data_IF_960009513768
#
_entry.id   IF_960009513768
#
_cell.length_a   1.000
_cell.length_b   1.000
_cell.length_c   1.000
_cell.angle_alpha   90.00
_cell.angle_beta   90.00
_cell.angle_gamma   90.00
#
_symmetry.space_group_name_H-M   'P 1'
#
loop_
_entity.id
_entity.type
_entity.pdbx_description
1 polymer ?
#
# COMPACT_ATOMS: atom_id res chain seq x y z
N UNK A 1 -51.90 23.04 6.28
CA UNK A 1 -51.75 24.30 5.27
C UNK A 1 -49.99 24.15 4.83
N UNK A 2 -48.97 23.32 5.34
CA UNK A 2 -47.90 23.01 4.51
C UNK A 2 -48.12 21.90 3.12
N UNK A 3 -49.26 21.21 3.26
CA UNK A 3 -49.16 20.14 2.51
C UNK A 3 -49.85 21.08 0.80
N UNK A 4 -50.77 22.36 0.97
CA UNK A 4 -50.89 23.18 0.05
C UNK A 4 -49.16 23.98 -0.56
N UNK A 5 -48.67 24.25 0.40
CA UNK A 5 -47.31 25.19 -0.16
C UNK A 5 -46.49 24.29 -1.04
N UNK A 6 -46.02 22.88 -0.15
CA UNK A 6 -45.50 22.32 -1.29
C UNK A 6 -46.50 21.49 -2.71
N UNK A 7 -47.46 21.73 -2.92
CA UNK A 7 -48.29 21.59 -3.61
C UNK A 7 -48.16 22.47 -4.98
N UNK A 8 -48.02 23.73 -4.47
CA UNK A 8 -48.11 25.31 -5.28
C UNK A 8 -46.30 25.67 -5.52
N UNK A 9 -45.75 25.09 -4.67
CA UNK A 9 -44.07 25.43 -5.05
C UNK A 9 -43.64 23.85 -6.37
N UNK A 10 -44.05 22.67 -6.22
CA UNK A 10 -44.04 21.34 -7.02
C UNK A 10 -44.86 22.38 -8.56
N UNK A 11 -46.05 22.60 -8.53
CA UNK A 11 -47.06 23.27 -9.55
C UNK A 11 -46.14 23.96 -10.60
N UNK A 12 -45.06 25.07 -9.98
CA UNK A 12 -44.35 25.96 -10.40
C UNK A 12 -43.42 25.40 -10.78
N UNK A 13 -42.85 24.24 -10.25
CA UNK A 13 -41.61 23.98 -10.61
C UNK A 13 -41.72 22.80 -12.25
N UNK A 14 -43.33 22.22 -11.81
CA UNK A 14 -43.35 21.60 -12.98
C UNK A 14 -43.91 21.87 -14.50
N UNK A 15 -43.65 23.25 -14.57
CA UNK A 15 -43.86 24.36 -16.03
C UNK A 15 -43.01 24.10 -16.99
N UNK A 16 -41.55 24.40 -16.07
CA UNK A 16 -40.35 24.98 -17.08
C UNK A 16 -39.14 24.04 -17.46
N UNK A 17 -39.40 22.62 -16.97
CA UNK A 17 -38.34 21.25 -17.30
C UNK A 17 -38.61 19.96 -17.11
N UNK A 18 -39.39 19.74 -18.12
CA UNK A 18 -39.98 18.37 -18.39
C UNK A 18 -38.48 17.05 -18.89
N UNK A 19 -37.27 17.90 -19.40
CA UNK A 19 -36.61 16.56 -19.98
C UNK A 19 -35.52 16.08 -18.27
N UNK A 20 -35.27 17.12 -17.57
CA UNK A 20 -34.35 16.88 -16.35
C UNK A 20 -34.76 15.92 -15.43
N UNK A 21 -36.75 15.99 -15.09
CA UNK A 21 -37.23 15.35 -14.33
C UNK A 21 -36.67 13.62 -14.60
N UNK A 22 -37.04 13.22 -16.00
CA UNK A 22 -36.97 12.14 -16.50
C UNK A 22 -35.62 11.31 -15.99
N UNK A 23 -34.39 11.92 -15.97
CA UNK A 23 -32.99 11.18 -15.62
C UNK A 23 -32.97 11.33 -13.78
N UNK A 24 -33.05 12.34 -13.08
CA UNK A 24 -33.19 12.44 -11.58
C UNK A 24 -34.46 11.24 -11.25
N UNK A 25 -35.97 11.35 -11.58
CA UNK A 25 -36.41 10.40 -11.55
C UNK A 25 -36.36 9.10 -11.59
N UNK A 26 -35.70 8.69 -12.46
CA UNK A 26 -34.93 7.34 -12.86
C UNK A 26 -33.50 6.83 -11.90
N UNK A 27 -32.90 7.96 -11.90
CA UNK A 27 -32.03 7.74 -10.94
C UNK A 27 -32.20 7.45 -9.13
N UNK A 28 -33.35 8.66 -8.97
CA UNK A 28 -34.13 8.08 -7.59
C UNK A 28 -34.98 6.54 -7.81
N UNK A 29 -35.49 6.49 -8.52
CA UNK A 29 -35.89 5.00 -8.70
C UNK A 29 -34.71 3.91 -8.56
N UNK A 30 -33.65 4.06 -9.24
CA UNK A 30 -32.66 3.46 -9.24
C UNK A 30 -31.76 3.52 -7.98
N UNK A 31 -32.26 4.51 -7.04
CA UNK A 31 -31.73 4.79 -5.33
C UNK A 31 -32.27 4.02 -4.66
N UNK A 32 -34.10 4.06 -5.28
CA UNK A 32 -34.66 3.25 -3.97
C UNK A 32 -34.90 2.07 -4.11
N UNK A 33 -35.17 1.61 -5.35
CA UNK A 33 -34.90 0.18 -5.76
C UNK A 33 -33.72 -0.71 -4.60
N UNK A 34 -32.82 -0.04 -5.11
CA UNK A 34 -31.44 -0.37 -4.05
C UNK A 34 -31.66 -0.55 -2.86
N UNK A 35 -32.50 0.82 -2.28
CA UNK A 35 -32.49 0.75 -0.98
C UNK A 35 -33.43 -0.22 -0.04
N UNK A 36 -35.07 -0.90 -0.94
CA UNK A 36 -35.43 -1.53 -0.68
C UNK A 36 -34.93 -3.01 -1.03
N UNK A 37 -33.81 -3.56 -1.24
CA UNK A 37 -32.85 -4.32 -1.73
C UNK A 37 -31.70 -4.38 -0.31
N UNK A 38 -32.07 -4.79 0.51
CA UNK A 38 -31.09 -5.33 1.58
C UNK A 38 -30.25 -3.74 2.68
N UNK A 39 -30.97 -3.86 3.98
CA UNK A 39 -30.42 -3.33 4.90
C UNK A 39 -29.62 -4.73 5.29
N UNK A 40 -28.54 -4.46 4.45
CA UNK A 40 -27.17 -5.83 4.96
C UNK A 40 -25.99 -4.80 5.58
N UNK A 41 -25.51 -5.60 6.31
CA UNK A 41 -24.38 -4.31 6.85
C UNK A 41 -22.99 -4.35 5.93
N UNK A 42 -22.86 -5.19 4.82
CA UNK A 42 -22.25 -5.64 3.70
C UNK A 42 -22.29 -4.72 2.54
N UNK A 43 -23.86 -4.17 2.18
CA UNK A 43 -24.53 -2.92 1.27
C UNK A 43 -24.08 -2.03 1.46
N UNK A 44 -24.48 -1.64 3.00
CA UNK A 44 -23.77 -0.43 3.49
C UNK A 44 -22.43 -0.27 3.74
N UNK A 45 -20.96 -0.66 4.12
CA UNK A 45 -20.03 -1.16 3.26
C UNK A 45 -19.43 -0.81 2.20
N UNK A 46 -20.36 -1.70 1.12
CA UNK A 46 -20.33 -0.85 -0.23
C UNK A 46 -20.86 0.08 -0.53
N UNK A 47 -21.43 0.58 -0.30
CA UNK A 47 -22.34 1.90 -0.59
C UNK A 47 -21.24 3.01 0.13
N UNK A 48 -20.70 3.06 0.97
CA UNK A 48 -20.04 3.97 1.62
C UNK A 48 -18.37 3.76 1.07
N UNK A 49 -17.94 2.91 0.51
CA UNK A 49 -16.63 3.09 -0.38
C UNK A 49 -17.19 3.29 -1.85
N UNK A 50 -18.82 3.09 -2.09
CA UNK A 50 -18.49 3.51 -3.75
C UNK A 50 -18.65 5.41 -3.08
N UNK A 51 -19.23 5.88 -2.25
CA UNK A 51 -19.38 7.68 -2.11
C UNK A 51 -17.85 8.13 -2.34
N UNK A 52 -16.93 7.36 -1.64
CA UNK A 52 -15.45 7.76 -1.75
C UNK A 52 -14.88 7.91 -2.96
N UNK A 53 -15.27 6.55 -4.21
CA UNK A 53 -15.03 6.66 -5.56
C UNK A 53 -15.68 7.48 -6.11
N UNK A 54 -16.32 8.13 -6.02
CA UNK A 54 -17.50 9.29 -6.84
C UNK A 54 -16.56 10.36 -6.88
N UNK A 55 -16.00 10.83 -5.60
CA UNK A 55 -15.09 12.34 -6.38
C UNK A 55 -14.01 11.47 -7.45
N UNK A 56 -13.23 10.57 -7.21
CA UNK A 56 -12.01 10.21 -8.23
C UNK A 56 -13.14 9.67 -9.57
N UNK A 57 -14.23 9.59 -10.06
CA UNK A 57 -15.18 9.17 -11.02
C UNK A 57 -15.64 10.48 -11.25
N UNK A 58 -15.99 11.33 -10.84
CA UNK A 58 -16.16 12.79 -11.25
C UNK A 58 -14.87 13.94 -11.94
N UNK A 59 -13.83 13.14 -11.46
CA UNK A 59 -13.15 13.93 -11.68
C UNK A 59 -12.20 13.25 -13.11
N UNK A 60 -12.21 11.75 -13.41
CA UNK A 60 -12.07 11.08 -14.65
C UNK A 60 -13.09 11.71 -15.66
N UNK A 61 -14.30 12.22 -15.52
CA UNK A 61 -15.42 12.75 -16.30
C UNK A 61 -14.80 14.43 -16.35
N UNK A 62 -14.77 14.97 -15.59
CA UNK A 62 -14.54 16.61 -16.07
C UNK A 62 -13.58 16.62 -16.82
N UNK A 63 -12.30 15.66 -16.45
CA UNK A 63 -11.00 15.83 -17.15
C UNK A 63 -11.28 15.16 -18.72
N UNK A 64 -12.50 14.59 -19.37
CA UNK A 64 -12.60 13.65 -20.46
C UNK A 64 -11.37 12.56 -20.69
N UNK A 65 -10.92 12.06 -19.29
CA UNK A 65 -10.27 10.35 -19.25
C UNK A 65 -10.70 9.32 -19.96
N UNK A 66 -12.28 9.54 -19.93
CA UNK A 66 -12.97 8.29 -20.09
C UNK A 66 -14.01 8.60 -20.59
N UNK A 67 -14.89 7.65 -21.69
CA UNK A 67 -15.75 7.64 -22.14
C UNK A 67 -16.72 7.47 -21.15
N UNK A 68 -18.40 8.23 -21.56
CA UNK A 68 -19.43 7.70 -20.30
C UNK A 68 -19.93 6.26 -20.35
N UNK A 69 -19.44 5.36 -21.56
CA UNK A 69 -19.75 4.19 -21.19
C UNK A 69 -18.34 2.94 -21.01
N UNK A 70 -17.30 3.88 -20.97
CA UNK A 70 -16.23 2.97 -20.13
C UNK A 70 -16.30 3.73 -18.46
N UNK A 71 -16.42 4.92 -18.10
CA UNK A 71 -17.06 5.30 -16.75
C UNK A 71 -18.21 3.78 -16.44
N UNK A 72 -18.93 3.68 -17.08
CA UNK A 72 -20.09 2.81 -16.40
C UNK A 72 -19.29 1.34 -16.35
N UNK A 73 -18.67 1.11 -17.52
CA UNK A 73 -18.18 -0.07 -17.33
C UNK A 73 -17.18 -0.35 -15.80
N UNK A 74 -16.36 0.84 -15.78
CA UNK A 74 -15.49 0.87 -14.98
C UNK A 74 -15.85 0.62 -12.74
N UNK A 75 -17.51 1.14 -13.01
CA UNK A 75 -18.32 1.52 -11.64
C UNK A 75 -18.73 0.28 -11.95
N UNK A 76 -19.42 -0.33 -12.70
CA UNK A 76 -19.92 -1.96 -12.88
C UNK A 76 -18.86 -3.24 -12.24
N UNK A 77 -17.72 -2.93 -12.66
CA UNK A 77 -16.99 -3.82 -12.70
C UNK A 77 -15.76 -3.56 -11.19
N UNK A 78 -15.68 -2.40 -10.33
CA UNK A 78 -15.42 -1.71 -9.09
C UNK A 78 -16.41 -2.44 -8.17
N UNK A 79 -17.66 -2.23 -8.63
CA UNK A 79 -19.31 -2.98 -8.04
C UNK A 79 -19.28 -4.08 -7.88
N UNK A 80 -18.98 -5.20 -9.09
CA UNK A 80 -18.16 -6.42 -8.78
C UNK A 80 -17.11 -6.97 -7.39
N UNK A 81 -16.46 -6.01 -7.62
CA UNK A 81 -15.67 -6.26 -7.14
C UNK A 81 -15.40 -5.90 -5.23
N UNK A 82 -16.14 -5.07 -5.20
CA UNK A 82 -16.39 -4.31 -4.03
C UNK A 82 -16.90 -5.63 -2.98
N UNK A 83 -18.26 -6.14 -3.76
CA UNK A 83 -19.46 -7.16 -3.40
C UNK A 83 -18.28 -8.70 -2.98
N UNK A 84 -17.24 -8.85 -4.12
CA UNK A 84 -16.72 -9.84 -4.07
C UNK A 84 -15.90 -10.07 -2.92
N UNK A 85 -14.81 -8.71 -2.06
CA UNK A 85 -14.02 -8.76 -0.94
C UNK A 85 -14.54 -8.63 0.13
N UNK A 86 -15.99 -7.75 -0.07
CA UNK A 86 -16.34 -8.14 1.21
C UNK A 86 -17.80 -9.03 1.98
N UNK A 87 -17.61 -10.05 1.23
CA UNK A 87 -18.28 -10.94 1.44
C UNK A 87 -17.80 -11.60 2.63
N UNK A 88 -18.73 -12.41 3.13
CA UNK A 88 -18.28 -13.51 4.80
C UNK A 88 -17.23 -14.12 4.19
N UNK A 89 -17.25 -15.08 3.39
CA UNK A 89 -16.25 -15.70 3.18
C UNK A 89 -14.94 -15.43 2.20
N UNK A 90 -13.63 -14.65 3.31
CA UNK A 90 -12.90 -13.98 2.05
C UNK A 90 -12.16 -14.86 1.06
N UNK A 91 -11.58 -14.57 -0.01
CA UNK A 91 -10.97 -15.30 -0.68
C UNK A 91 -9.42 -14.65 -1.80
N UNK A 92 -8.38 -15.18 -1.52
CA UNK A 92 -7.06 -14.27 -1.88
C UNK A 92 -7.47 -14.43 -3.45
N UNK A 93 -8.19 -14.65 -4.34
CA UNK A 93 -8.53 -14.89 -5.86
C UNK A 93 -8.96 -13.43 -6.08
N UNK A 94 -10.24 -13.07 -5.40
CA UNK A 94 -10.73 -11.81 -5.71
C UNK A 94 -9.78 -10.69 -4.89
N UNK A 95 -9.12 -10.67 -4.22
CA UNK A 95 -8.35 -9.53 -3.97
C UNK A 95 -7.22 -9.44 -5.10
N UNK A 96 -6.42 -10.60 -5.32
CA UNK A 96 -5.80 -10.57 -6.12
C UNK A 96 -5.87 -9.98 -7.86
N UNK A 97 -7.27 -11.28 -8.34
CA UNK A 97 -7.72 -10.19 -9.19
C UNK A 97 -8.21 -8.24 -9.40
N UNK A 98 -8.39 -7.82 -8.11
CA UNK A 98 -9.05 -6.73 -7.90
C UNK A 98 -8.25 -6.03 -7.81
N UNK A 99 -6.68 -5.99 -7.54
CA UNK A 99 -5.18 -5.38 -7.31
C UNK A 99 -5.20 -5.36 -8.84
N UNK A 100 -4.85 -6.29 -9.20
CA UNK A 100 -4.39 -6.23 -10.89
C UNK A 100 -5.29 -5.88 -11.95
N UNK A 101 -6.96 -5.35 -11.56
CA UNK A 101 -7.47 -4.79 -12.20
C UNK A 101 -7.04 -3.03 -12.10
N UNK A 102 -7.29 -2.98 -10.83
CA UNK A 102 -6.53 -1.04 -10.16
C UNK A 102 -5.44 -0.61 -10.91
N UNK A 103 -4.40 -1.78 -11.05
CA UNK A 103 -2.93 -1.85 -11.35
C UNK A 103 -3.23 -1.80 -13.30
N UNK A 104 -3.79 -2.08 -13.94
CA UNK A 104 -3.94 -1.55 -15.04
C UNK A 104 -4.90 -0.69 -15.70
N UNK A 105 -5.80 -0.42 -14.77
CA UNK A 105 -6.20 0.95 -14.25
C UNK A 105 -5.25 1.97 -14.31
N UNK A 106 -4.59 2.11 -13.80
CA UNK A 106 -3.26 2.97 -13.45
C UNK A 106 -2.73 3.17 -14.61
N UNK A 107 -2.15 1.68 -15.19
CA UNK A 107 -1.31 1.97 -16.36
C UNK A 107 -2.72 2.90 -17.35
N UNK A 108 -3.50 2.48 -17.73
CA UNK A 108 -4.14 3.43 -18.75
C UNK A 108 -4.32 4.53 -18.35
N UNK A 109 -4.93 4.86 -17.25
CA UNK A 109 -4.58 6.45 -16.58
C UNK A 109 -3.81 7.32 -16.78
N UNK A 110 -2.23 6.47 -16.33
CA UNK A 110 -1.00 6.71 -16.50
C UNK A 110 -1.12 7.56 -18.14
N UNK A 111 -1.06 6.63 -19.15
CA UNK A 111 -1.14 6.81 -20.94
C UNK A 111 -2.02 7.83 -21.53
N UNK A 112 -3.27 7.84 -20.70
CA UNK A 112 -4.34 8.88 -21.58
C UNK A 112 -3.93 10.25 -20.52
N UNK A 113 -3.55 10.31 -19.50
CA UNK A 113 -3.00 11.76 -19.17
C UNK A 113 -1.55 12.01 -19.49
N UNK A 114 -0.66 11.42 -19.74
CA UNK A 114 0.68 11.40 -20.52
C UNK A 114 1.15 12.65 -19.35
N UNK A 115 1.74 13.59 -19.64
CA UNK A 115 2.22 14.73 -19.06
C UNK A 115 1.55 15.73 -18.33
N UNK A 116 -0.25 15.81 -18.36
CA UNK A 116 -0.80 15.76 -17.17
C UNK A 116 -1.44 15.13 -16.19
N UNK A 117 -0.26 14.39 -15.80
CA UNK A 117 -0.95 13.93 -15.00
C UNK A 117 -0.95 14.79 -13.36
N UNK A 118 -2.20 14.48 -12.67
CA UNK A 118 -2.50 15.71 -11.82
C UNK A 118 -2.20 14.12 -10.42
N UNK A 119 -1.35 15.20 -9.93
CA UNK A 119 -0.74 14.21 -8.33
C UNK A 119 -2.06 13.54 -7.83
N UNK A 120 -3.33 14.49 -7.99
CA UNK A 120 -4.10 14.23 -7.28
C UNK A 120 -5.10 12.85 -7.70
N UNK A 121 -5.09 12.64 -9.04
CA UNK A 121 -6.08 11.36 -9.77
C UNK A 121 -4.88 10.53 -9.46
N UNK A 122 -3.63 10.40 -9.48
CA UNK A 122 -2.83 9.46 -9.24
C UNK A 122 -2.64 8.73 -7.72
N UNK A 123 -2.94 9.57 -6.73
CA UNK A 123 -3.02 10.00 -5.71
C UNK A 123 -4.40 8.16 -4.97
N UNK A 124 -5.21 8.85 -5.48
CA UNK A 124 -6.63 8.21 -5.51
C UNK A 124 -6.14 6.67 -5.98
N UNK A 125 -5.60 6.09 -7.71
CA UNK A 125 -5.51 5.06 -7.95
C UNK A 125 -4.65 4.42 -7.14
N UNK A 126 -3.05 4.74 -6.58
CA UNK A 126 -2.18 4.79 -5.58
C UNK A 126 -2.72 4.40 -3.97
N UNK A 127 -3.69 5.20 -3.91
CA UNK A 127 -3.83 4.44 -2.44
C UNK A 127 -5.11 3.62 -2.36
N UNK A 128 -5.83 3.36 -3.11
CA UNK A 128 -6.67 2.26 -3.47
C UNK A 128 -6.05 0.90 -3.57
N UNK A 129 -4.96 0.53 -4.27
CA UNK A 129 -4.11 -0.14 -4.25
C UNK A 129 -3.62 -0.52 -3.33
N UNK A 130 -2.78 0.39 -2.76
CA UNK A 130 -2.77 0.06 -0.93
C UNK A 130 -3.23 -0.07 0.05
N UNK A 131 -4.58 0.66 -0.19
CA UNK A 131 -5.71 -0.48 0.83
C UNK A 131 -5.98 -1.61 0.49
N UNK A 132 -6.26 -1.68 -0.80
CA UNK A 132 -5.96 -3.35 -1.40
C UNK A 132 -5.08 -4.60 -0.83
N UNK A 133 -4.12 -4.45 -1.12
CA UNK A 133 -2.79 -5.11 -0.29
C UNK A 133 -2.78 -4.95 1.35
N UNK A 134 -3.48 -3.44 1.91
CA UNK A 134 -3.44 -4.04 3.36
C UNK A 134 -4.56 -4.82 3.36
N UNK A 135 -5.66 -4.90 3.15
CA UNK A 135 -6.73 -5.95 3.41
C UNK A 135 -6.82 -6.88 2.74
N UNK A 136 -6.10 -7.91 2.28
CA UNK A 136 -5.10 -8.76 1.61
C UNK A 136 -4.20 -9.27 2.36
N UNK A 137 -3.58 -8.68 2.77
CA UNK A 137 -2.19 -8.66 4.19
C UNK A 137 -2.92 -9.19 5.41
N UNK A 138 -3.91 -8.32 5.91
CA UNK A 138 -5.04 -8.69 6.45
C UNK A 138 -5.23 -9.91 6.96
N UNK A 139 -6.06 -10.37 6.48
CA UNK A 139 -6.57 -11.53 5.73
C UNK A 139 -5.64 -12.95 5.58
N UNK A 140 -4.61 -12.69 4.39
CA UNK A 140 -3.76 -13.95 4.18
C UNK A 140 -2.27 -13.48 3.78
N UNK A 141 -1.57 -13.01 5.12
CA UNK A 141 -0.32 -12.89 5.16
C UNK A 141 0.61 -13.92 4.76
N UNK A 142 1.11 -14.04 3.39
CA UNK A 142 1.53 -14.91 2.94
C UNK A 142 2.79 -13.73 2.30
N UNK A 143 4.35 -14.58 2.35
CA UNK A 143 5.20 -13.99 1.67
C UNK A 143 5.60 -13.23 0.29
N UNK A 144 5.08 -14.11 -0.63
CA UNK A 144 4.81 -14.07 -1.90
C UNK A 144 3.95 -12.16 -2.31
N UNK A 145 3.01 -12.38 -1.42
CA UNK A 145 1.73 -11.09 -1.26
C UNK A 145 2.67 -9.82 -0.57
N UNK A 146 2.89 -9.79 0.39
CA UNK A 146 4.00 -9.13 1.44
C UNK A 146 5.01 -8.44 0.29
N UNK A 147 5.99 -9.32 -0.01
CA UNK A 147 6.69 -8.78 -1.27
C UNK A 147 6.34 -7.70 -1.99
N UNK A 148 5.19 -8.16 -2.90
CA UNK A 148 4.57 -7.75 -3.91
C UNK A 148 4.13 -6.05 -3.42
N UNK A 149 3.72 -5.93 -2.30
CA UNK A 149 3.07 -5.14 -1.47
C UNK A 149 4.15 -3.98 -1.53
N UNK A 150 5.54 -4.32 -0.27
CA UNK A 150 6.33 -3.56 -0.36
C UNK A 150 6.97 -3.08 -1.28
N UNK A 151 7.42 -3.80 -2.60
CA UNK A 151 7.86 -3.13 -3.59
C UNK A 151 6.85 -2.50 -4.31
N UNK A 152 5.55 -2.12 -4.45
CA UNK A 152 4.68 -1.24 -4.64
C UNK A 152 4.70 -0.13 -4.13
N UNK A 153 4.77 -0.31 -2.48
CA UNK A 153 4.96 0.68 -1.50
C UNK A 153 6.09 1.50 -1.46
N UNK A 154 7.24 0.95 -1.04
CA UNK A 154 8.47 1.66 -1.85
C UNK A 154 8.31 2.62 -3.40
N UNK A 155 7.73 1.55 -4.57
CA UNK A 155 7.53 2.25 -5.86
C UNK A 155 6.92 3.49 -5.71
N UNK A 156 6.25 4.03 -4.79
CA UNK A 156 4.93 4.72 -4.46
C UNK A 156 5.67 5.62 -3.41
N UNK A 157 6.66 5.47 -2.95
CA UNK A 157 7.12 6.65 -1.94
C UNK A 157 5.91 6.14 -0.51
N UNK A 158 5.46 5.46 -0.19
CA UNK A 158 4.57 5.15 0.93
C UNK A 158 5.33 4.97 2.03
N UNK A 159 5.00 5.52 3.45
CA UNK A 159 5.36 5.21 4.59
C UNK A 159 5.15 3.97 5.39
N UNK A 160 5.75 2.74 4.93
CA UNK A 160 5.23 1.52 5.41
C UNK A 160 5.85 1.32 7.02
N UNK A 161 6.67 1.63 7.47
CA UNK A 161 7.49 1.17 8.93
C UNK A 161 6.80 0.48 9.63
N UNK A 162 5.44 1.23 9.77
CA UNK A 162 4.69 0.10 10.93
C UNK A 162 3.75 -1.29 10.67
N UNK A 163 3.94 -1.26 9.09
CA UNK A 163 3.24 -2.33 8.39
C UNK A 163 4.62 -3.74 8.45
N UNK A 164 5.56 -2.87 7.65
CA UNK A 164 7.15 -3.88 7.89
C UNK A 164 7.36 -4.39 9.46
N UNK A 165 7.11 -3.19 10.33
CA UNK A 165 7.53 -4.29 11.66
C UNK A 165 6.30 -4.85 11.70
N UNK A 166 5.29 -4.56 12.10
CA UNK A 166 4.02 -5.94 12.54
C UNK A 166 3.89 -6.83 11.40
N UNK A 167 4.60 -6.83 9.90
CA UNK A 167 4.49 -8.08 9.22
C UNK A 167 5.62 -9.09 10.27
N UNK A 168 7.01 -8.42 10.59
CA UNK A 168 7.50 -9.17 10.84
C UNK A 168 8.00 -9.73 12.51
N UNK A 169 7.19 -8.78 12.71
CA UNK A 169 6.96 -9.45 14.52
C UNK A 169 5.94 -10.81 14.24
N UNK A 170 4.77 -10.31 13.59
CA UNK A 170 4.04 -11.74 13.07
C UNK A 170 4.36 -13.20 12.96
N UNK A 171 5.71 -12.78 11.97
CA UNK A 171 6.88 -14.03 11.72
C UNK A 171 8.46 -14.17 12.14
N UNK A 172 8.70 -13.97 13.60
CA UNK A 172 9.88 -13.64 14.08
C UNK A 172 10.89 -14.64 13.56
N UNK A 173 11.07 -16.10 13.09
CA UNK A 173 11.42 -17.01 12.67
C UNK A 173 11.70 -16.61 11.10
N UNK A 174 10.96 -16.19 10.61
CA UNK A 174 11.58 -16.23 8.94
C UNK A 174 12.56 -14.97 8.98
N UNK A 175 13.65 -15.79 8.85
CA UNK A 175 14.89 -14.67 8.33
C UNK A 175 15.13 -14.00 7.20
N UNK A 176 14.50 -14.35 5.94
CA UNK A 176 14.32 -13.93 4.78
C UNK A 176 13.38 -12.45 4.52
N UNK A 177 12.30 -13.24 5.42
CA UNK A 177 11.10 -11.71 5.54
C UNK A 177 12.08 -10.28 6.17
N UNK A 178 12.75 -10.87 7.37
CA UNK A 178 13.57 -9.53 8.48
C UNK A 178 14.77 -9.43 7.18
N UNK A 179 15.49 -9.54 6.18
CA UNK A 179 16.71 -9.46 5.60
C UNK A 179 15.87 -8.36 4.21
N UNK A 180 14.70 -8.79 4.09
CA UNK A 180 13.88 -8.27 3.09
C UNK A 180 13.46 -6.74 3.05
N UNK A 181 12.70 -6.87 4.31
CA UNK A 181 11.99 -5.83 5.36
C UNK A 181 12.85 -4.50 5.43
N UNK A 182 14.05 -4.95 5.94
CA UNK A 182 15.18 -3.95 6.15
C UNK A 182 15.72 -4.02 4.98
N UNK A 183 16.58 -4.28 3.79
CA UNK A 183 16.56 -4.04 2.66
C UNK A 183 16.02 -2.95 2.02
N UNK A 184 14.43 -2.97 2.17
CA UNK A 184 13.83 -1.73 1.34
C UNK A 184 13.39 -0.93 2.69
N UNK A 185 13.73 -1.39 4.01
CA UNK A 185 13.13 0.03 4.76
C UNK A 185 14.71 1.14 4.99
N UNK A 186 15.27 0.29 4.58
CA UNK A 186 16.86 1.29 4.35
C UNK A 186 16.57 2.60 3.84
N UNK A 187 16.09 2.37 2.52
CA UNK A 187 15.59 3.87 1.96
C UNK A 187 14.36 4.70 2.33
N UNK A 188 13.83 4.40 3.04
CA UNK A 188 12.90 5.11 3.42
C UNK A 188 13.21 5.29 5.44
N UNK A 189 13.79 4.71 5.94
CA UNK A 189 13.78 5.16 7.41
C UNK A 189 15.03 4.42 7.96
N UNK A 190 15.94 5.15 7.90
CA UNK A 190 17.66 4.34 8.56
C UNK A 190 17.64 4.17 10.09
N UNK A 191 16.65 4.86 10.41
CA UNK A 191 16.95 4.94 12.37
C UNK A 191 15.87 3.37 12.40
N UNK A 192 15.10 3.46 11.73
CA UNK A 192 13.84 2.37 12.13
C UNK A 192 14.40 1.19 11.32
N UNK A 193 14.97 1.30 10.35
CA UNK A 193 16.24 0.19 9.82
C UNK A 193 16.85 -0.39 10.82
N UNK A 194 17.75 0.29 11.43
CA UNK A 194 18.40 -0.28 12.56
C UNK A 194 17.93 -0.96 13.65
N UNK A 195 16.58 0.06 14.30
CA UNK A 195 15.72 -0.72 15.34
C UNK A 195 15.45 -2.33 15.13
N UNK A 196 14.63 -2.33 13.99
CA UNK A 196 14.16 -3.45 13.36
C UNK A 196 15.44 -4.41 13.13
N UNK A 197 16.53 -4.42 12.49
CA UNK A 197 17.58 -5.21 13.09
C UNK A 197 18.09 -5.64 13.88
N UNK A 198 18.10 -4.90 15.06
CA UNK A 198 19.05 -4.88 16.49
C UNK A 198 17.59 -5.59 17.36
N UNK A 199 16.63 -5.49 17.07
CA UNK A 199 15.14 -6.50 17.19
C UNK A 199 15.22 -7.69 16.42
N UNK A 200 15.62 -8.20 15.45
CA UNK A 200 15.91 -9.55 14.56
C UNK A 200 16.95 -10.49 15.53
N UNK A 201 17.78 -9.52 15.32
CA UNK A 201 19.28 -9.98 16.12
C UNK A 201 18.97 -10.60 17.82
N UNK A 202 18.18 -9.65 18.29
CA UNK A 202 17.90 -10.42 19.77
C UNK A 202 17.16 -11.28 19.89
N UNK A 203 15.81 -11.55 18.68
CA UNK A 203 15.26 -12.85 18.53
C UNK A 203 16.11 -13.64 18.22
N UNK A 204 16.93 -14.04 16.92
CA UNK A 204 17.40 -14.87 16.06
C UNK A 204 18.68 -14.62 16.59
N UNK A 205 19.53 -15.17 17.51
CA UNK A 205 20.89 -14.78 18.30
C UNK A 205 21.81 -15.58 17.70
N UNK A 206 21.45 -16.68 17.14
CA UNK A 206 22.55 -17.66 16.30
C UNK A 206 22.83 -17.52 14.89
N UNK A 207 21.57 -16.50 14.50
CA UNK A 207 21.84 -16.57 12.46
C UNK A 207 22.28 -15.34 12.44
N UNK A 208 23.11 -16.04 11.63
CA UNK A 208 25.11 -14.97 11.10
C UNK A 208 24.69 -14.31 10.01
N UNK A 209 23.32 -14.75 8.95
CA UNK A 209 22.71 -14.05 8.14
C UNK A 209 22.11 -12.54 8.39
N UNK A 210 22.09 -12.53 9.64
CA UNK A 210 21.03 -10.92 10.50
C UNK A 210 22.19 -10.25 10.02
N UNK A 211 23.73 -10.88 11.27
CA UNK A 211 24.30 -10.32 11.56
C UNK A 211 25.18 -9.22 10.21
N UNK A 212 25.38 -10.31 9.32
CA UNK A 212 26.28 -10.24 8.01
C UNK A 212 25.48 -8.56 7.40
N UNK A 213 24.05 -8.90 7.21
CA UNK A 213 23.25 -7.99 6.90
C UNK A 213 23.36 -6.52 7.21
N UNK A 214 23.11 -6.57 8.85
CA UNK A 214 23.38 -5.35 9.97
C UNK A 214 24.69 -4.61 9.27
N UNK A 215 25.70 -5.41 8.83
CA UNK A 215 26.99 -4.58 9.15
C UNK A 215 27.16 -4.12 7.30
N UNK A 216 26.35 -5.25 6.58
CA UNK A 216 26.81 -4.47 5.04
C UNK A 216 25.79 -3.24 4.80
N UNK A 217 24.41 -3.05 5.62
CA UNK A 217 23.74 -2.08 5.45
C UNK A 217 24.64 -0.46 6.15
N UNK A 218 25.27 -0.83 7.50
CA UNK A 218 25.69 -0.18 8.20
C UNK A 218 27.14 0.45 7.33
N UNK A 219 27.60 -0.15 6.84
CA UNK A 219 29.11 -0.39 6.05
C UNK A 219 28.50 1.05 4.75
N UNK A 220 27.21 0.27 4.24
CA UNK A 220 26.83 1.23 2.82
C UNK A 220 26.46 2.67 3.40
N UNK A 221 25.53 2.80 4.72
CA UNK A 221 25.10 4.15 4.95
C UNK A 221 26.90 5.06 5.37
N UNK A 222 27.95 4.31 5.64
CA UNK A 222 28.77 5.15 6.17
C UNK A 222 29.52 5.55 4.38
N UNK A 223 29.65 4.93 3.41
CA UNK A 223 29.92 5.20 2.07
C UNK A 223 29.34 5.92 1.43
N UNK A 224 27.98 6.41 1.58
CA UNK A 224 27.29 7.25 1.26
C UNK A 224 26.91 8.20 1.80
N UNK A 225 27.31 8.61 3.38
CA UNK A 225 27.72 9.43 3.78
C UNK A 225 29.41 10.42 3.55
N UNK A 226 30.09 9.84 2.96
CA UNK A 226 31.56 10.18 2.30
C UNK A 226 32.32 10.23 3.62
N UNK A 227 31.85 9.74 4.92
CA UNK A 227 32.53 9.83 6.17
C UNK A 227 33.34 8.58 6.80
N UNK A 228 34.68 8.72 6.42
CA UNK A 228 35.55 7.85 7.12
C UNK A 228 36.23 7.57 8.11
N UNK A 229 35.49 7.81 9.43
CA UNK A 229 36.23 8.38 10.81
C UNK A 229 35.60 6.52 11.42
N UNK A 230 37.05 6.05 12.50
CA UNK A 230 36.96 5.35 13.14
C UNK A 230 35.49 5.30 13.86
N UNK A 231 34.98 6.13 14.44
CA UNK A 231 34.38 6.62 15.20
C UNK A 231 32.92 5.97 14.81
N UNK A 232 32.79 6.37 13.15
CA UNK A 232 31.28 5.84 12.74
C UNK A 232 31.16 4.01 12.94
N UNK A 233 32.18 3.52 12.49
CA UNK A 233 32.00 2.22 12.56
C UNK A 233 32.15 1.52 13.83
N UNK A 234 32.06 2.43 14.58
CA UNK A 234 31.71 1.57 16.36
C UNK A 234 30.16 0.41 16.25
N UNK A 235 29.49 1.05 15.20
CA UNK A 235 28.02 0.45 15.40
C UNK A 235 28.35 -0.87 14.58
N UNK A 236 28.89 -0.95 13.61
CA UNK A 236 29.47 -2.11 13.09
C UNK A 236 30.32 -2.89 13.71
N UNK A 237 31.57 -2.36 14.57
CA UNK A 237 32.45 -3.27 15.46
C UNK A 237 31.50 -3.91 16.30
N UNK A 238 30.88 -3.08 17.24
CA UNK A 238 29.97 -3.94 18.02
C UNK A 238 29.02 -4.85 17.81
N UNK A 239 28.70 -4.73 16.27
CA UNK A 239 27.40 -5.73 15.73
C UNK A 239 28.52 -7.40 15.41
N UNK A 240 29.73 -6.93 15.23
CA UNK A 240 30.65 -7.55 14.39
C UNK A 240 30.93 -8.85 16.05
N UNK A 241 31.35 -7.88 17.25
CA UNK A 241 31.30 -8.43 17.79
C UNK A 241 30.44 -9.54 18.49
N UNK A 242 29.20 -8.82 18.66
CA UNK A 242 28.27 -9.91 19.15
C UNK A 242 27.89 -11.09 18.51
N UNK A 243 28.47 -10.53 17.19
CA UNK A 243 28.29 -11.87 15.86
C UNK A 243 29.16 -12.92 16.57
N UNK A 244 30.81 -12.54 16.42
CA UNK A 244 31.31 -13.55 16.79
C UNK A 244 31.24 -14.58 18.69
N UNK A 245 31.02 -13.97 19.16
CA UNK A 245 30.16 -14.32 20.44
C UNK A 245 29.13 -15.15 20.67
N UNK A 246 28.10 -15.07 19.73
CA UNK A 246 26.91 -15.79 19.68
C UNK A 246 27.36 -16.77 18.59
N UNK A 247 27.96 -16.98 17.35
CA UNK A 247 27.88 -17.64 16.22
C UNK A 247 28.92 -18.61 16.73
N UNK A 248 30.43 -18.32 16.86
CA UNK A 248 31.43 -19.43 17.17
C UNK A 248 32.01 -19.97 15.68
N UNK A 249 31.67 -18.63 14.59
CA UNK A 249 32.35 -18.93 13.01
C UNK A 249 32.92 -17.89 12.55
N UNK A 250 33.54 -18.00 11.44
CA UNK A 250 33.63 -17.04 10.36
C UNK A 250 32.58 -15.80 9.66
N UNK A 251 32.75 -15.35 10.03
CA UNK A 251 31.73 -14.27 9.20
C UNK A 251 32.24 -13.63 7.90
N UNK A 252 31.21 -14.03 7.11
CA UNK A 252 31.53 -13.78 5.84
C UNK A 252 31.21 -12.49 5.05
N UNK A 253 31.51 -11.39 4.70
CA UNK A 253 31.48 -9.88 4.64
C UNK A 253 31.22 -10.20 3.26
N UNK A 254 30.24 -9.97 2.56
CA UNK A 254 30.31 -9.81 0.87
C UNK A 254 31.53 -8.63 0.03
N UNK A 255 31.41 -7.19 0.77
CA UNK A 255 32.10 -6.30 0.65
C UNK A 255 33.20 -5.73 1.23
N UNK A 256 33.81 -6.62 1.92
CA UNK A 256 34.79 -6.32 2.96
C UNK A 256 35.98 -5.47 1.94
N UNK A 257 35.92 -6.36 1.40
CA UNK A 257 37.59 -5.53 0.19
C UNK A 257 37.35 -3.96 0.12
N UNK A 258 36.00 -2.78 -0.48
CA UNK A 258 35.59 -2.00 -0.30
C UNK A 258 35.98 -1.21 0.66
N UNK A 259 35.94 -2.02 2.10
CA UNK A 259 36.44 -0.81 3.49
C UNK A 259 37.46 -1.20 4.20
N UNK A 260 38.61 -0.65 3.54
CA UNK A 260 39.89 -1.41 4.01
C UNK A 260 40.30 -0.79 5.25
N UNK A 261 40.23 0.38 6.02
CA UNK A 261 39.78 0.59 7.42
C UNK A 261 38.96 -0.33 8.29
N UNK A 262 37.94 -0.75 7.59
CA UNK A 262 36.86 -1.51 8.97
C UNK A 262 37.91 -2.64 8.83
N UNK A 263 38.37 -3.26 7.47
CA UNK A 263 39.18 -4.68 6.93
C UNK A 263 40.33 -4.72 8.43
N UNK A 264 40.92 -3.43 8.08
CA UNK A 264 42.02 -3.37 9.14
C UNK A 264 41.77 -3.41 10.50
N UNK A 265 40.53 -2.96 10.94
CA UNK A 265 40.01 -3.14 11.99
C UNK A 265 39.72 -4.24 13.10
N UNK A 266 39.38 -5.34 12.01
CA UNK A 266 38.64 -6.76 12.38
C UNK A 266 39.67 -7.93 12.05
N UNK A 267 40.83 -7.55 11.19
CA UNK A 267 42.20 -7.80 11.24
C UNK A 267 43.37 -8.10 12.63
N UNK A 268 42.72 -7.17 13.48
CA UNK A 268 44.03 -6.62 14.58
C UNK A 268 43.46 -7.17 15.63
#
# INVERSE_FOLDING_TARGET
>A
MVICIIKNYLNIYFKYNKIFLIKYFLLIIHFFKNIIFSYSPMADRVHQNFEKMTIELEEYNTLNIFTENELQQIIQKRQSFEYQIHRMQKNENDFTRYIDYETRLQKILQKRLGDKITTKIMSFTKNKIFNLYTHLLHHFPKFPYYKKFVDFAVSNEFNITRIITEYCIRFPRDIDNWIYSTEKLQYIDTQSTRTLLQRAIRINKKEKRLYEHFIEIELNLIEDELKESEEEYNLALIIYNECKDNCNGKIEIKNIDFFPLFKKIIEK
#
